data_IF_619361425014
#
_entry.id   IF_619361425014
#
_cell.length_a   1.000
_cell.length_b   1.000
_cell.length_c   1.000
_cell.angle_alpha   90.00
_cell.angle_beta   90.00
_cell.angle_gamma   90.00
#
_symmetry.space_group_name_H-M   'P 1'
#
loop_
_entity.id
_entity.type
_entity.pdbx_description
1 polymer ?
#
# COMPACT_ATOMS: atom_id res chain seq x y z
N UNK A 1 -51.50 8.01 -24.22
CA UNK A 1 -50.69 6.88 -23.91
C UNK A 1 -49.81 6.93 -22.79
N UNK A 2 -50.23 6.19 -21.77
CA UNK A 2 -49.50 6.15 -20.53
C UNK A 2 -49.02 4.63 -20.37
N UNK A 3 -47.42 4.74 -21.10
CA UNK A 3 -46.30 3.40 -20.46
C UNK A 3 -46.20 3.35 -18.84
N UNK A 4 -47.06 2.55 -18.45
CA UNK A 4 -46.49 1.49 -17.63
C UNK A 4 -45.70 0.80 -16.90
N UNK A 5 -44.05 1.77 -16.64
CA UNK A 5 -43.41 1.17 -16.08
C UNK A 5 -43.72 -0.03 -14.91
N UNK A 6 -43.66 -1.41 -15.32
CA UNK A 6 -43.69 -2.46 -14.28
C UNK A 6 -42.98 -2.75 -13.15
N UNK A 7 -42.84 -2.59 -11.80
CA UNK A 7 -41.88 -2.76 -10.98
C UNK A 7 -41.13 -4.17 -11.04
N UNK A 8 -39.91 -4.11 -11.76
CA UNK A 8 -39.17 -5.05 -12.08
C UNK A 8 -38.45 -5.10 -10.29
N UNK A 9 -39.13 -6.22 -9.66
CA UNK A 9 -38.58 -6.60 -8.29
C UNK A 9 -37.06 -7.35 -8.97
N UNK A 10 -35.73 -6.59 -8.68
CA UNK A 10 -34.44 -6.53 -8.83
C UNK A 10 -33.97 -6.92 -7.47
N UNK A 11 -33.02 -8.30 -7.75
CA UNK A 11 -32.58 -8.77 -6.49
C UNK A 11 -31.13 -8.20 -6.48
N UNK A 12 -30.35 -7.40 -5.47
CA UNK A 12 -28.88 -7.42 -5.42
C UNK A 12 -28.67 -8.14 -4.77
N UNK A 13 -27.51 -9.17 -5.23
CA UNK A 13 -26.89 -9.84 -4.31
C UNK A 13 -25.15 -9.24 -4.23
N UNK A 14 -25.00 -9.42 -3.00
CA UNK A 14 -23.69 -8.72 -2.71
C UNK A 14 -22.62 -10.10 -1.95
N UNK A 15 -21.08 -9.67 -2.73
CA UNK A 15 -20.04 -10.56 -2.69
C UNK A 15 -19.96 -11.15 -1.03
N UNK A 16 -19.58 -12.50 -0.64
CA UNK A 16 -19.07 -12.74 0.62
C UNK A 16 -18.00 -11.44 1.16
N UNK A 17 -17.50 -11.53 0.11
CA UNK A 17 -15.57 -10.67 0.55
C UNK A 17 -15.60 -9.59 -0.23
N UNK A 18 -16.98 -8.79 -0.04
CA UNK A 18 -16.29 -7.66 -0.90
C UNK A 18 -16.24 -6.26 0.12
N UNK A 19 -15.55 -5.58 0.19
CA UNK A 19 -15.09 -4.86 0.65
C UNK A 19 -13.23 -4.80 0.42
N UNK A 20 -12.50 -4.10 1.93
CA UNK A 20 -11.01 -4.16 2.24
C UNK A 20 -10.87 -5.22 2.80
N UNK A 21 -9.96 -5.76 2.24
CA UNK A 21 -8.97 -6.94 2.65
C UNK A 21 -8.19 -6.33 4.40
N UNK A 22 -8.37 -7.06 5.35
CA UNK A 22 -7.57 -6.48 6.78
C UNK A 22 -6.30 -5.99 6.27
N UNK A 23 -5.70 -6.62 5.62
CA UNK A 23 -4.32 -5.60 5.85
C UNK A 23 -4.22 -4.74 5.61
N UNK A 24 -5.51 -4.42 4.51
CA UNK A 24 -5.14 -2.29 4.03
C UNK A 24 -6.30 -1.56 4.86
N UNK A 25 -7.18 -2.63 5.71
CA UNK A 25 -7.69 -1.88 6.91
C UNK A 25 -6.33 -1.23 8.07
N UNK A 26 -5.58 -2.91 8.45
CA UNK A 26 -4.21 -2.61 9.01
C UNK A 26 -3.57 -1.11 8.76
N UNK A 27 -3.46 -1.52 7.95
CA UNK A 27 -2.42 0.09 7.09
C UNK A 27 -2.96 1.20 7.36
N UNK A 28 -4.42 1.21 7.01
CA UNK A 28 -4.92 2.46 7.16
C UNK A 28 -4.99 3.09 8.90
N UNK A 29 -5.57 1.61 9.75
CA UNK A 29 -6.00 2.49 10.94
C UNK A 29 -4.39 2.74 11.47
N UNK A 30 -3.60 1.90 11.61
CA UNK A 30 -2.33 2.37 11.89
C UNK A 30 -1.44 4.09 11.51
N UNK A 31 -1.58 4.35 9.77
CA UNK A 31 -1.75 5.50 9.86
C UNK A 31 -2.19 6.74 10.42
N UNK A 32 -3.70 6.26 10.75
CA UNK A 32 -4.18 7.27 11.60
C UNK A 32 -3.79 7.51 13.12
N UNK A 33 -3.80 6.40 13.21
CA UNK A 33 -3.07 5.95 14.65
C UNK A 33 -1.91 6.65 14.55
N UNK A 34 -0.83 7.07 13.81
CA UNK A 34 0.63 7.99 13.68
C UNK A 34 -0.01 9.67 13.57
N UNK A 35 -1.11 9.72 13.30
CA UNK A 35 -1.44 11.58 13.19
C UNK A 35 -1.47 11.89 14.41
N UNK A 36 -1.58 10.96 15.12
CA UNK A 36 -1.90 11.75 16.99
C UNK A 36 -0.88 11.71 17.43
N UNK A 37 0.73 11.40 16.45
CA UNK A 37 1.37 12.30 17.50
C UNK A 37 2.61 13.26 16.38
N UNK A 38 1.63 13.30 15.29
CA UNK A 38 2.57 14.43 14.35
C UNK A 38 2.09 14.36 13.22
N UNK A 39 3.44 15.32 12.08
CA UNK A 39 3.40 14.97 10.87
C UNK A 39 3.34 13.44 10.33
N UNK A 40 2.53 13.28 9.57
CA UNK A 40 2.89 11.66 9.21
C UNK A 40 3.51 11.81 7.45
N UNK A 41 3.83 11.22 6.99
CA UNK A 41 4.26 11.31 6.05
C UNK A 41 4.32 9.37 4.99
N UNK A 42 3.60 9.64 4.00
CA UNK A 42 3.51 7.96 3.11
C UNK A 42 3.98 8.26 2.15
N UNK A 43 4.58 7.00 1.96
CA UNK A 43 5.47 7.00 0.55
C UNK A 43 4.34 6.35 -0.55
N UNK A 44 3.96 7.35 -1.33
CA UNK A 44 2.80 6.63 -1.77
C UNK A 44 1.62 6.62 -1.48
N UNK A 45 0.34 6.79 -2.11
CA UNK A 45 -0.77 5.92 -1.52
C UNK A 45 -0.69 4.65 -0.93
N UNK A 46 -1.23 4.82 0.37
CA UNK A 46 -1.56 3.58 1.20
C UNK A 46 -2.51 2.34 1.04
N UNK A 47 -3.84 2.91 -0.10
CA UNK A 47 -4.54 2.07 -1.08
C UNK A 47 -5.49 2.94 -1.95
N UNK A 48 -5.43 2.22 -3.09
CA UNK A 48 -6.10 3.00 -4.78
C UNK A 48 -7.33 3.63 -4.52
N UNK A 49 -7.90 3.83 -3.07
CA UNK A 49 -9.45 3.93 -3.28
C UNK A 49 -9.10 5.66 -2.45
N UNK A 50 -9.73 6.41 -3.80
CA UNK A 50 -9.74 7.98 -3.67
C UNK A 50 -10.41 8.65 -2.84
N UNK A 51 -11.90 8.01 -1.90
CA UNK A 51 -12.69 8.63 -0.93
C UNK A 51 -11.49 8.18 0.20
N UNK A 52 -10.67 7.14 0.64
CA UNK A 52 -9.74 6.46 1.31
C UNK A 52 -8.83 7.94 1.86
N UNK A 53 -8.23 8.14 0.66
CA UNK A 53 -7.17 9.04 0.20
C UNK A 53 -7.04 10.29 0.65
N UNK A 54 -8.42 11.15 0.14
CA UNK A 54 -9.01 11.72 0.92
C UNK A 54 -9.02 12.25 1.81
N UNK A 55 -9.83 11.09 2.67
CA UNK A 55 -10.43 11.40 3.91
C UNK A 55 -8.79 11.27 4.81
N UNK A 56 -7.60 10.68 4.39
CA UNK A 56 -6.32 10.13 5.18
C UNK A 56 -6.14 12.03 5.11
N UNK A 57 -6.03 12.35 4.14
CA UNK A 57 -5.47 14.04 3.86
C UNK A 57 -5.89 14.79 4.70
N UNK A 58 -7.46 14.67 4.56
CA UNK A 58 -7.99 15.64 5.68
C UNK A 58 -7.16 15.40 7.33
N UNK A 59 -7.31 13.84 7.78
CA UNK A 59 -6.59 13.71 9.05
C UNK A 59 -4.91 13.61 8.89
N UNK A 60 -4.19 14.66 8.05
CA UNK A 60 -2.86 15.07 8.30
C UNK A 60 -2.14 14.50 7.70
N UNK A 61 -2.28 13.36 7.04
CA UNK A 61 -1.46 12.76 6.09
C UNK A 61 -0.66 13.15 5.13
N UNK A 62 0.16 13.14 4.96
CA UNK A 62 1.03 13.97 3.58
C UNK A 62 1.61 12.95 3.04
N UNK A 63 1.30 12.59 1.78
CA UNK A 63 1.38 11.46 0.31
C UNK A 63 2.53 12.05 0.17
N UNK A 64 3.84 11.73 -0.22
CA UNK A 64 4.73 11.87 -1.24
C UNK A 64 5.37 10.81 -1.99
N UNK A 65 6.32 11.25 -2.57
CA UNK A 65 6.84 10.34 -4.07
C UNK A 65 8.61 9.95 -3.48
N UNK A 66 9.11 10.94 -2.84
CA UNK A 66 10.40 10.79 -2.40
C UNK A 66 10.57 11.00 -0.86
N UNK A 67 11.32 9.96 -0.37
CA UNK A 67 12.16 9.83 0.96
C UNK A 67 12.56 11.08 1.60
N UNK A 68 12.89 12.09 0.72
CA UNK A 68 13.99 13.29 1.02
C UNK A 68 12.81 14.57 1.87
N UNK A 69 11.22 14.07 0.87
CA UNK A 69 10.06 14.57 1.49
C UNK A 69 9.77 15.06 2.89
N UNK A 70 10.15 13.87 3.41
CA UNK A 70 9.63 13.53 4.32
C UNK A 70 10.08 14.39 5.71
N UNK A 71 9.74 14.58 6.47
CA UNK A 71 10.18 15.69 7.84
C UNK A 71 9.96 14.84 9.33
N UNK A 72 9.25 14.49 9.18
CA UNK A 72 8.36 12.80 10.17
C UNK A 72 8.19 11.78 10.44
N UNK A 73 7.60 11.55 10.85
CA UNK A 73 7.11 9.56 10.97
C UNK A 73 6.47 9.42 9.43
N UNK A 74 7.78 8.45 8.80
CA UNK A 74 7.65 8.38 7.46
C UNK A 74 6.82 6.77 7.34
N UNK A 75 5.83 6.61 6.54
CA UNK A 75 5.31 5.01 6.41
C UNK A 75 5.33 4.65 4.98
N UNK A 76 6.07 3.11 5.05
CA UNK A 76 5.65 2.43 3.73
C UNK A 76 4.56 1.92 3.52
N UNK A 77 3.84 2.45 2.36
CA UNK A 77 2.52 1.76 2.65
C UNK A 77 2.37 0.28 1.91
N UNK A 78 0.70 -0.40 1.95
CA UNK A 78 0.84 -1.54 1.88
C UNK A 78 0.97 -2.51 0.56
N UNK A 79 1.54 -1.57 -0.50
CA UNK A 79 2.12 -1.74 -1.81
C UNK A 79 3.62 -2.15 -1.58
N UNK A 80 4.33 -1.70 -1.02
CA UNK A 80 5.80 -1.47 -0.25
C UNK A 80 6.25 -0.50 -1.70
N UNK A 81 7.59 -0.26 -1.41
CA UNK A 81 8.42 0.63 -2.17
C UNK A 81 9.12 -0.37 -2.84
N UNK A 82 10.13 0.21 -3.83
CA UNK A 82 11.11 -0.56 -4.57
C UNK A 82 12.42 -0.61 -3.89
N UNK A 83 13.63 -0.89 -4.49
CA UNK A 83 14.51 -1.22 -3.85
C UNK A 83 15.83 0.01 -3.48
N UNK A 84 15.46 0.78 -4.31
CA UNK A 84 15.97 1.99 -4.20
C UNK A 84 15.91 2.96 -3.27
N UNK A 85 14.75 2.71 -2.85
CA UNK A 85 13.93 3.51 -2.08
C UNK A 85 14.27 3.21 -0.40
N UNK A 86 14.06 1.63 -0.05
CA UNK A 86 14.85 0.80 0.99
C UNK A 86 16.61 1.33 1.05
N UNK A 87 16.87 1.11 0.27
CA UNK A 87 18.20 1.73 0.53
C UNK A 87 18.57 3.10 0.55
N UNK A 88 17.76 4.12 0.20
CA UNK A 88 17.88 5.87 0.40
C UNK A 88 17.70 5.70 2.00
N UNK A 89 16.55 4.82 1.98
CA UNK A 89 15.78 4.76 3.90
C UNK A 89 17.06 4.76 5.40
N UNK A 90 18.17 3.47 4.56
CA UNK A 90 19.13 3.03 5.04
C UNK A 90 20.35 4.01 5.19
N UNK A 91 20.52 4.47 4.51
CA UNK A 91 21.75 5.46 4.08
C UNK A 91 21.83 6.74 4.71
N UNK A 92 20.21 7.27 4.68
CA UNK A 92 19.92 8.93 5.24
C UNK A 92 20.02 7.85 7.30
N UNK A 93 19.81 6.82 7.35
CA UNK A 93 19.63 6.33 8.71
C UNK A 93 18.32 6.98 9.19
N UNK A 94 17.52 6.97 8.59
CA UNK A 94 15.77 7.34 8.87
C UNK A 94 14.96 6.21 9.14
N UNK A 95 14.34 6.18 10.35
CA UNK A 95 13.36 5.34 10.97
C UNK A 95 12.08 5.01 9.87
N UNK A 96 11.50 4.34 9.54
CA UNK A 96 10.42 4.19 8.62
C UNK A 96 9.53 2.96 9.46
N UNK A 97 8.38 3.35 9.18
CA UNK A 97 7.07 2.47 9.74
C UNK A 97 6.92 1.84 8.50
N UNK A 98 7.09 0.33 7.88
CA UNK A 98 7.31 -0.52 7.05
C UNK A 98 5.70 -1.30 7.16
N UNK A 99 4.69 -0.94 6.48
CA UNK A 99 3.47 -1.69 6.49
C UNK A 99 2.84 -2.32 4.90
N UNK A 100 4.15 -2.83 4.48
CA UNK A 100 3.97 -3.61 3.44
C UNK A 100 3.40 -4.86 3.77
N UNK A 101 2.35 -4.92 2.78
CA UNK A 101 1.68 -6.65 2.96
C UNK A 101 2.56 -7.69 3.02
N UNK A 102 2.40 -8.85 3.84
CA UNK A 102 3.04 -9.82 4.27
C UNK A 102 2.98 -10.80 2.77
N UNK A 103 2.30 -10.75 2.12
CA UNK A 103 1.78 -10.98 0.88
C UNK A 103 2.86 -10.44 -0.13
N UNK A 104 3.10 -9.74 -0.46
CA UNK A 104 4.13 -9.12 -1.11
C UNK A 104 5.16 -9.00 -0.86
N UNK A 105 5.67 -9.22 0.42
CA UNK A 105 6.81 -9.45 1.35
C UNK A 105 7.45 -10.88 0.71
N UNK A 106 6.46 -11.74 0.79
CA UNK A 106 7.13 -13.33 0.48
C UNK A 106 7.15 -13.51 -1.24
N UNK A 107 6.13 -12.49 -2.34
CA UNK A 107 6.33 -12.47 -3.12
C UNK A 107 7.88 -11.55 -3.66
N UNK A 108 8.47 -10.78 -2.97
CA UNK A 108 9.75 -10.38 -3.66
C UNK A 108 10.44 -11.59 -2.62
N UNK A 109 10.90 -12.18 -1.73
CA UNK A 109 12.04 -12.56 -1.70
C UNK A 109 11.35 -14.06 -2.28
N UNK A 110 10.61 -14.14 -3.14
CA UNK A 110 10.61 -15.37 -4.33
C UNK A 110 11.00 -14.82 -5.09
N UNK A 111 10.74 -13.82 -6.07
CA UNK A 111 11.56 -12.78 -7.07
C UNK A 111 12.82 -13.15 -6.78
N UNK A 112 13.51 -12.88 -6.00
CA UNK A 112 14.96 -12.62 -5.50
C UNK A 112 15.51 -13.77 -5.28
N UNK A 113 14.81 -15.28 -4.76
CA UNK A 113 15.03 -16.59 -4.71
C UNK A 113 15.45 -16.86 -6.20
N UNK A 114 14.29 -16.92 -7.55
CA UNK A 114 14.40 -16.73 -8.77
C UNK A 114 15.48 -16.59 -9.66
N UNK A 115 15.63 -15.23 -9.13
CA UNK A 115 16.61 -14.64 -9.99
C UNK A 115 18.08 -14.48 -9.56
N UNK A 116 18.14 -15.17 -8.09
CA UNK A 116 19.57 -15.56 -7.99
C UNK A 116 20.04 -17.42 -8.46
N UNK A 117 18.84 -18.27 -8.55
CA UNK A 117 18.79 -19.35 -9.33
C UNK A 117 19.23 -19.13 -11.03
N UNK A 118 18.25 -18.21 -11.38
CA UNK A 118 18.18 -18.22 -13.09
C UNK A 118 20.27 -17.87 -13.27
N UNK A 119 20.82 -16.58 -12.45
CA UNK A 119 21.67 -16.43 -12.59
C UNK A 119 22.82 -17.56 -12.55
N UNK A 120 22.60 -18.27 -11.62
CA UNK A 120 23.57 -18.84 -11.36
C UNK A 120 23.77 -19.91 -12.41
N UNK A 121 22.44 -20.54 -12.36
CA UNK A 121 22.49 -21.60 -14.22
C UNK A 121 22.94 -20.73 -15.02
N UNK A 122 23.04 -20.01 -15.28
CA UNK A 122 23.42 -19.26 -16.21
C UNK A 122 25.05 -19.19 -16.45
N UNK A 123 25.30 -18.37 -14.89
CA UNK A 123 27.19 -18.51 -14.98
C UNK A 123 27.34 -19.43 -14.86
N UNK A 124 27.23 -21.21 -14.73
CA UNK A 124 27.96 -21.94 -14.70
C UNK A 124 27.65 -23.21 -16.11
N UNK A 125 27.06 -22.37 -17.25
CA UNK A 125 26.72 -22.94 -18.31
C UNK A 125 27.81 -22.26 -19.74
N UNK A 126 28.50 -21.62 -18.86
CA UNK A 126 29.94 -20.97 -19.46
C UNK A 126 31.29 -22.00 -19.27
#
# INVERSE_FOLDING_TARGET
MSCKIEDIEMEIIIGKNAGLCSVAQRAIDKLLEETKNGSVYCLGEIVHNRNVIDSLKKAGVCFINNIDESKGTTIIGAHGVTKDIYDKTDKMNKEVIDLTCPVIIKIKKWQKSIQKRLFYNYSWKK
#
